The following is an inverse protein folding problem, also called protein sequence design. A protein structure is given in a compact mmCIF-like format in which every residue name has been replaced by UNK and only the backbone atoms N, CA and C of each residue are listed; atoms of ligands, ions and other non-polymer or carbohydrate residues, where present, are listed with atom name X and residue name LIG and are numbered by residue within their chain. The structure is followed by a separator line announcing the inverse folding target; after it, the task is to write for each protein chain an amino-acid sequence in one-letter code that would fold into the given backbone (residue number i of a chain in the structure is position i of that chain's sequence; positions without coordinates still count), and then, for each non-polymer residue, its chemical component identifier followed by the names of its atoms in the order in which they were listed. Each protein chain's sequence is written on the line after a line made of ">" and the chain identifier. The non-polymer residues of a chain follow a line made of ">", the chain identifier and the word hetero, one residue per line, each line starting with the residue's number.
data_IF_984992841350
#
_entry.id   IF_984992841350
#
_cell.length_a   1.000
_cell.length_b   1.000
_cell.length_c   1.000
_cell.angle_alpha   90.00
_cell.angle_beta   90.00
_cell.angle_gamma   90.00
#
_symmetry.space_group_name_H-M   'P 1'
#
loop_
_entity.id
_entity.type
_entity.pdbx_description
1 polymer ?
#
# COMPACT_ATOMS: atom_id res chain seq x y z
N UNK A 1 0.64 -3.22 -7.19
CA UNK A 1 0.84 -2.70 -5.85
C UNK A 1 0.21 -2.93 -4.52
N UNK A 2 -1.32 -2.18 -4.11
CA UNK A 2 -2.28 -2.23 -3.32
C UNK A 2 -2.34 -3.91 -3.08
N UNK A 3 -2.68 -4.53 -4.02
CA UNK A 3 -2.75 -6.14 -4.42
C UNK A 3 -1.73 -7.01 -3.04
N UNK A 4 -0.51 -6.73 -4.06
CA UNK A 4 0.87 -6.80 -3.14
C UNK A 4 1.04 -6.45 -1.37
N UNK A 5 0.63 -5.59 -1.11
CA UNK A 5 0.35 -5.03 0.13
C UNK A 5 -0.99 -6.18 0.97
N UNK A 6 -2.05 -6.32 0.73
CA UNK A 6 -3.17 -7.34 0.66
C UNK A 6 -2.13 -9.30 0.59
N UNK A 7 -1.67 -9.10 -0.34
CA UNK A 7 -0.74 -10.49 0.29
C UNK A 7 0.73 -10.43 0.66
N UNK A 8 1.10 -9.51 1.20
CA UNK A 8 1.69 -9.69 2.13
C UNK A 8 1.69 -9.63 3.57
N UNK A 9 0.85 -9.31 3.81
CA UNK A 9 -0.42 -8.93 5.11
C UNK A 9 -0.91 -10.28 5.66
N UNK A 10 -1.42 -11.33 4.74
CA UNK A 10 -1.82 -12.62 5.29
C UNK A 10 -0.89 -13.43 5.94
N UNK A 11 0.48 -12.98 5.84
CA UNK A 11 1.33 -13.47 6.53
C UNK A 11 2.87 -12.33 7.44
N UNK A 12 2.06 -11.41 7.14
CA UNK A 12 2.71 -9.85 7.61
C UNK A 12 4.02 -10.20 7.37
N UNK A 13 4.49 -10.67 5.88
CA UNK A 13 6.01 -10.72 4.76
C UNK A 13 6.23 -9.69 4.81
N UNK A 14 7.24 -8.85 5.83
CA UNK A 14 7.47 -7.52 5.21
C UNK A 14 9.32 -7.89 4.45
N UNK A 15 9.42 -9.28 3.99
CA UNK A 15 10.46 -9.38 3.08
C UNK A 15 9.80 -9.21 1.76
N UNK A 16 8.51 -9.36 1.60
CA UNK A 16 7.63 -10.37 0.33
C UNK A 16 7.88 -10.02 -0.80
N UNK A 17 9.01 -10.26 -2.08
CA UNK A 17 9.23 -10.02 -3.05
C UNK A 17 8.32 -8.88 -3.93
N UNK A 18 7.26 -9.08 -3.93
CA UNK A 18 5.92 -8.88 -4.60
C UNK A 18 5.77 -7.08 -3.84
N UNK A 19 6.23 -6.78 -2.75
CA UNK A 19 6.36 -5.38 -2.41
C UNK A 19 7.51 -4.79 -3.76
N UNK A 20 9.10 -5.40 -3.23
CA UNK A 20 9.94 -4.71 -4.22
C UNK A 20 9.22 -4.53 -5.65
N UNK A 21 8.94 -5.39 -5.99
CA UNK A 21 8.12 -5.41 -7.55
C UNK A 21 7.31 -4.23 -8.08
N UNK A 22 7.10 -3.69 -6.80
CA UNK A 22 5.81 -2.66 -7.21
C UNK A 22 6.06 -1.22 -6.87
N UNK A 23 7.16 -1.33 -5.43
CA UNK A 23 7.28 -0.25 -4.92
C UNK A 23 8.70 -0.07 -4.50
N UNK A 24 9.44 1.24 -4.20
CA UNK A 24 10.73 1.24 -3.61
C UNK A 24 10.89 2.43 -3.42
N UNK A 25 11.99 2.91 -2.46
CA UNK A 25 12.61 3.76 -1.91
C UNK A 25 11.54 3.89 -0.20
N UNK A 26 11.38 4.99 0.02
CA UNK A 26 10.16 5.41 0.84
C UNK A 26 9.29 4.22 1.12
N UNK A 27 7.76 4.58 0.51
CA UNK A 27 6.80 3.52 0.24
C UNK A 27 7.22 2.03 0.10
N UNK A 28 8.30 1.70 -0.19
CA UNK A 28 8.94 0.31 0.37
C UNK A 28 9.25 0.47 1.86
N UNK A 29 10.06 0.87 2.08
CA UNK A 29 10.45 0.92 3.60
C UNK A 29 9.26 0.96 4.40
N UNK A 30 8.15 1.98 4.38
CA UNK A 30 6.78 1.58 5.25
C UNK A 30 6.30 0.96 5.32
N UNK A 31 5.78 0.55 4.28
CA UNK A 31 4.78 -0.79 4.27
C UNK A 31 5.63 -1.79 4.85
N UNK A 32 7.10 -2.39 4.49
CA UNK A 32 8.20 -3.63 5.34
C UNK A 32 7.97 -3.30 6.11
N UNK A 33 8.65 -1.91 7.33
CA UNK A 33 7.93 -1.71 8.18
C UNK A 33 6.87 -1.83 9.12
N UNK A 34 5.68 -1.58 8.79
CA UNK A 34 4.29 -1.90 8.93
C UNK A 34 4.09 -3.48 9.11
N UNK A 35 4.27 -4.03 8.78
CA UNK A 35 4.53 -5.86 8.26
C UNK A 35 5.54 -6.36 9.68
N UNK A 36 6.69 -5.37 9.78
CA UNK A 36 7.92 -6.29 10.50
C UNK A 36 7.15 -5.62 12.02
N UNK A 37 6.82 -4.81 12.26
CA UNK A 37 5.68 -4.82 13.01
C UNK A 37 4.62 -5.53 13.66
N UNK A 38 3.55 -5.61 12.85
CA UNK A 38 2.84 -6.41 13.02
C UNK A 38 2.85 -7.98 12.71
N UNK A 39 4.07 -8.35 12.42
CA UNK A 39 4.74 -9.77 12.61
C UNK A 39 5.09 -9.83 13.99
N UNK A 40 6.08 -8.88 14.53
CA UNK A 40 6.45 -8.47 16.03
C UNK A 40 5.44 -8.61 16.98
N UNK A 41 4.13 -8.52 16.54
CA UNK A 41 2.78 -8.51 17.32
C UNK A 41 2.08 -9.52 17.31
N UNK A 42 2.59 -10.66 16.48
CA UNK A 42 1.68 -11.70 16.09
C UNK A 42 1.36 -11.52 15.22
N UNK A 43 0.51 -10.43 14.28
CA UNK A 43 -0.39 -9.97 13.83
C UNK A 43 -0.51 -10.04 12.48
N UNK A 44 -1.57 -10.50 11.69
CA UNK A 44 -1.25 -10.35 10.29
C UNK A 44 -2.65 -9.65 9.82
N UNK A 45 -3.45 -9.24 8.64
CA UNK A 45 -4.19 -8.62 8.27
C UNK A 45 -4.93 -9.73 6.77
N UNK A 46 -6.24 -9.54 7.51
CA UNK A 46 -7.06 -10.45 6.55
C UNK A 46 -8.05 -9.00 5.85
N UNK A 47 -8.83 -9.81 4.72
CA UNK A 47 -9.51 -8.59 4.14
C UNK A 47 -9.17 -8.04 2.70
N UNK A 48 -10.35 -7.29 2.65
CA UNK A 48 -9.72 -6.47 1.22
C UNK A 48 -9.91 -4.80 1.35
N UNK A 49 -8.70 -4.37 0.55
CA UNK A 49 -8.89 -2.67 0.42
C UNK A 49 -9.36 -2.49 -1.04
N UNK A 50 -10.23 -1.93 -1.18
CA UNK A 50 -10.70 -0.88 -2.32
C UNK A 50 -10.23 0.30 -2.91
N UNK A 51 -10.08 0.87 -3.52
CA UNK A 51 -9.73 2.02 -4.36
C UNK A 51 -10.38 2.33 -5.60
N UNK A 52 -9.71 3.75 -5.72
CA UNK A 52 -10.27 4.59 -6.57
C UNK A 52 -9.46 5.30 -7.42
N UNK A 53 -7.74 4.75 -7.63
CA UNK A 53 -7.55 5.55 -8.16
C UNK A 53 -7.57 6.04 -9.70
N UNK A 54 -6.90 7.29 -9.88
CA UNK A 54 -6.92 7.75 -11.16
C UNK A 54 -5.17 8.70 -11.42
N UNK A 55 -5.13 8.69 -12.53
CA UNK A 55 -4.25 9.79 -12.81
C UNK A 55 -4.00 11.28 -12.70
N UNK A 56 -3.62 11.93 -11.70
CA UNK A 56 -4.00 13.73 -12.12
C UNK A 56 -2.73 14.02 -12.73
N UNK A 57 -1.75 13.76 -13.34
CA UNK A 57 -0.66 14.37 -13.93
C UNK A 57 0.52 13.25 -14.74
N UNK A 58 0.98 13.66 -15.48
CA UNK A 58 1.94 12.97 -16.41
C UNK A 58 3.09 13.68 -16.66
N UNK A 59 4.27 13.53 -16.71
CA UNK A 59 5.85 14.05 -16.41
C UNK A 59 6.95 13.39 -17.09
N UNK A 60 7.57 13.91 -18.24
CA UNK A 60 6.88 15.06 -19.23
C UNK A 60 5.96 13.96 -19.93
N UNK A 61 5.21 15.33 -20.56
CA UNK A 61 4.03 14.80 -21.81
C UNK A 61 4.42 13.97 -23.20
N UNK A 62 5.21 14.25 -23.44
CA UNK A 62 5.76 13.72 -24.59
C UNK A 62 7.04 12.48 -24.31
N UNK A 63 7.58 12.37 -23.16
CA UNK A 63 7.89 11.04 -23.00
C UNK A 63 7.97 10.56 -21.55
N UNK A 64 6.95 10.18 -20.58
CA UNK A 64 6.53 10.31 -19.66
C UNK A 64 7.70 9.23 -18.43
N UNK A 65 8.29 9.90 -17.46
CA UNK A 65 9.06 8.89 -16.80
C UNK A 65 8.55 8.74 -15.63
N UNK A 66 7.41 9.86 -15.17
CA UNK A 66 6.67 10.50 -13.83
C UNK A 66 4.93 10.50 -14.04
N UNK A 67 4.37 9.37 -13.25
CA UNK A 67 2.96 9.48 -13.18
C UNK A 67 2.57 9.64 -11.91
N UNK A 68 1.92 10.84 -11.41
CA UNK A 68 1.31 11.22 -10.16
C UNK A 68 -0.45 10.78 -10.32
N UNK A 69 -0.60 9.72 -9.37
CA UNK A 69 -2.15 9.50 -8.66
C UNK A 69 -2.35 9.67 -7.62
N UNK A 70 -3.76 10.09 -7.99
CA UNK A 70 -4.74 10.45 -6.27
C UNK A 70 -5.65 9.39 -6.53
N UNK A 71 -5.74 8.77 -5.23
CA UNK A 71 -6.52 7.34 -4.71
C UNK A 71 -7.50 7.78 -3.85
N UNK A 72 -8.68 7.12 -3.62
CA UNK A 72 -9.20 7.19 -2.55
C UNK A 72 -9.21 5.08 -1.83
N UNK A 73 -8.41 5.22 -0.68
CA UNK A 73 -8.52 4.38 -0.05
C UNK A 73 -9.52 3.75 0.32
N UNK A 74 -9.72 2.80 0.64
CA UNK A 74 -11.15 1.98 1.30
C UNK A 74 -10.46 0.88 2.34
N UNK A 75 -10.17 0.88 3.72
CA UNK A 75 -9.95 -0.15 4.23
C UNK A 75 -10.81 -0.65 5.41
N UNK A 76 -12.34 -0.07 5.45
CA UNK A 76 -13.06 -0.43 6.23
C UNK A 76 -13.73 -2.39 6.50
N UNK A 77 -12.93 -2.86 5.23
CA UNK A 77 -12.90 -4.13 5.07
C UNK A 77 -11.76 -5.01 5.44
N UNK A 78 -10.84 -4.11 6.16
CA UNK A 78 -9.44 -4.82 6.08
C UNK A 78 -8.98 -4.86 7.79
N UNK A 79 -8.98 -5.86 8.25
CA UNK A 79 -8.80 -6.16 9.76
C UNK A 79 -7.55 -7.07 9.76
N UNK A 80 -7.32 -6.49 11.21
CA UNK A 80 -6.01 -7.22 11.97
C UNK A 80 -6.33 -8.75 12.19
N UNK A 81 -5.58 -9.69 12.85
CA UNK A 81 -6.02 -10.98 13.50
C UNK A 81 -4.82 -11.69 14.13
N UNK A 82 -4.67 -12.14 15.43
CA UNK A 82 -3.87 -12.94 15.58
C UNK A 82 -3.58 -14.21 15.38
N UNK A 83 -2.52 -14.91 15.44
CA UNK A 83 -1.93 -15.83 14.93
C UNK A 83 -3.31 -16.94 15.88
N UNK A 84 -4.16 -17.29 16.70
CA UNK A 84 -4.82 -18.13 16.91
C UNK A 84 -6.22 -17.69 15.65
N UNK A 85 -6.40 -17.08 15.41
CA UNK A 85 -7.23 -16.49 14.26
C UNK A 85 -8.12 -15.78 14.59
N UNK A 86 -7.82 -15.42 16.30
CA UNK A 86 -8.87 -14.07 16.74
C UNK A 86 -8.77 -12.51 15.91
N UNK A 87 -9.46 -12.25 16.09
CA UNK A 87 -9.61 -10.27 15.91
C UNK A 87 -8.35 -9.59 16.56
N UNK A 88 -7.93 -9.04 16.29
CA UNK A 88 -7.06 -8.48 17.19
C UNK A 88 -8.33 -6.95 17.57
N UNK A 89 -8.47 -6.22 17.16
CA UNK A 89 -9.17 -5.15 17.30
C UNK A 89 -10.28 -5.25 15.93
N UNK A 90 -11.54 -4.75 15.88
CA UNK A 90 -13.13 -4.69 15.65
C UNK A 90 -12.60 -3.36 14.87
N UNK A 91 -11.68 -2.53 15.03
CA UNK A 91 -12.20 -1.37 14.78
C UNK A 91 -11.59 -1.10 13.26
N UNK A 92 -12.92 -0.84 12.29
CA UNK A 92 -12.88 -1.04 10.73
C UNK A 92 -11.65 0.85 10.72
N UNK A 93 -11.29 0.32 10.00
CA UNK A 93 -10.20 1.15 9.23
C UNK A 93 -11.58 2.00 8.30
N UNK A 94 -10.83 3.17 7.46
CA UNK A 94 -12.16 4.22 6.73
C UNK A 94 -11.63 4.46 5.16
N UNK A 95 -12.10 4.84 4.87
CA UNK A 95 -11.93 6.16 3.66
C UNK A 95 -10.77 6.93 3.80
N UNK A 96 -9.20 6.67 3.25
CA UNK A 96 -8.20 7.90 3.33
C UNK A 96 -7.78 7.96 1.78
N UNK A 97 -7.83 9.43 1.57
CA UNK A 97 -7.02 10.03 0.22
C UNK A 97 -5.88 9.62 0.06
N UNK A 98 -5.15 9.03 -0.56
CA UNK A 98 -3.39 8.71 -1.06
C UNK A 98 -3.15 9.32 -2.16
N UNK A 99 -2.20 9.69 -2.27
CA UNK A 99 -1.22 10.36 -3.18
C UNK A 99 -0.27 9.55 -3.55
N UNK A 100 0.30 9.39 -4.89
CA UNK A 100 1.42 8.02 -4.63
C UNK A 100 2.33 8.88 -6.43
N UNK A 101 3.34 9.02 -6.57
CA UNK A 101 4.35 9.00 -7.72
C UNK A 101 4.95 7.84 -7.66
N UNK A 102 4.52 7.74 -9.50
CA UNK A 102 5.08 6.36 -10.29
C UNK A 102 5.98 6.93 -11.00
N UNK A 103 7.02 5.93 -11.18
CA UNK A 103 8.25 6.52 -11.68
C UNK A 103 9.06 5.19 -12.64
N UNK A 104 9.39 5.78 -13.76
CA UNK A 104 9.78 4.78 -14.74
C UNK A 104 11.39 4.61 -14.28
N UNK A 105 11.78 3.55 -14.00
CA UNK A 105 13.21 3.06 -13.40
C UNK A 105 14.03 2.61 -14.76
N UNK A 106 15.52 2.68 -14.80
CA UNK A 106 16.34 2.29 -15.35
C UNK A 106 16.12 1.08 -16.35
N UNK A 107 15.90 -0.23 -15.83
CA UNK A 107 15.33 -1.56 -15.73
C UNK A 107 14.10 -1.22 -16.63
N UNK A 108 13.39 -0.42 -16.89
CA UNK A 108 12.00 0.17 -17.43
C UNK A 108 10.88 -0.10 -17.17
N UNK A 109 10.91 -1.01 -15.72
CA UNK A 109 9.16 -0.60 -15.09
C UNK A 109 9.45 0.48 -14.15
N UNK A 110 7.80 0.36 -14.26
CA UNK A 110 7.07 1.33 -13.30
C UNK A 110 7.28 1.03 -11.69
N UNK A 111 7.22 1.96 -10.99
CA UNK A 111 7.59 1.66 -9.39
C UNK A 111 6.68 2.91 -8.55
N UNK A 112 6.09 2.04 -7.51
CA UNK A 112 5.88 3.31 -6.67
C UNK A 112 6.72 3.86 -6.33
N UNK A 113 7.47 5.72 -6.14
CA UNK A 113 8.98 6.22 -5.57
C UNK A 113 8.63 6.55 -4.21
N UNK A 114 7.13 7.23 -4.23
CA UNK A 114 6.29 8.12 -3.57
C UNK A 114 5.11 7.77 -2.96
N UNK A 115 5.23 7.74 -1.75
CA UNK A 115 3.20 7.35 -1.30
C UNK A 115 2.84 8.16 0.05
N UNK A 116 1.88 8.80 0.09
CA UNK A 116 1.35 9.68 1.38
C UNK A 116 -0.10 9.66 1.58
N UNK A 117 -0.41 8.95 2.71
CA UNK A 117 -2.05 8.76 2.89
C UNK A 117 -2.35 9.64 3.99
N UNK A 118 -3.85 9.83 3.68
CA UNK A 118 -3.55 11.19 4.70
C UNK A 118 -4.65 10.46 5.69
N UNK A 119 -5.54 11.34 6.43
CA UNK A 119 -6.05 10.93 7.60
C UNK A 119 -7.04 10.34 6.68
N UNK A 120 -8.07 9.06 7.87
CA UNK A 120 -9.19 8.68 7.48
C UNK A 120 -10.71 9.73 7.76
N UNK A 121 -11.53 9.68 6.69
CA UNK A 121 -12.63 10.30 6.27
C UNK A 121 -11.90 11.47 5.35
N UNK A 122 -11.14 11.48 4.60
CA UNK A 122 -10.45 12.70 3.62
C UNK A 122 -10.91 12.32 2.40
N UNK A 123 -11.47 10.89 2.25
CA UNK A 123 -12.82 11.13 0.66
C UNK A 123 -13.67 9.58 1.70
#
# INVERSE_FOLDING_TARGET
>A
MWEDIMTAALTADYRNPRLAAHMTGQPLTAWSQTFADERGKGLVGKGRLVWKAHVTSVTPATSPNRVEVADCLDDTHWLKYKADGSLADDVPGGRSRSASAITLQANGKWVVTEQITGAEGTC
#
